data_IF_413064597673
#
_entry.id   IF_413064597673
#
_cell.length_a   1.000
_cell.length_b   1.000
_cell.length_c   1.000
_cell.angle_alpha   90.00
_cell.angle_beta   90.00
_cell.angle_gamma   90.00
#
_symmetry.space_group_name_H-M   'P 1'
#
loop_
_entity.id
_entity.type
_entity.pdbx_description
1 polymer ?
#
# COMPACT_ATOMS: atom_id res chain seq x y z
N UNK A 1 5.38 -1.81 -21.62
CA UNK A 1 3.91 -1.49 -21.09
C UNK A 1 4.13 0.37 -21.63
N UNK A 2 2.68 0.27 -22.05
CA UNK A 2 2.08 1.80 -22.73
C UNK A 2 2.52 2.85 -21.60
N UNK A 3 2.71 4.04 -22.17
CA UNK A 3 2.74 5.25 -21.12
C UNK A 3 1.42 5.40 -20.68
N UNK A 4 -0.01 5.18 -21.36
CA UNK A 4 -1.08 5.29 -20.96
C UNK A 4 -1.77 4.07 -19.75
N UNK A 5 -1.30 3.01 -19.43
CA UNK A 5 -1.09 2.37 -18.55
C UNK A 5 -0.48 2.69 -17.48
N UNK A 6 0.57 3.30 -17.55
CA UNK A 6 1.52 3.91 -16.31
C UNK A 6 -0.02 4.87 -15.87
N UNK A 7 0.12 6.13 -16.47
CA UNK A 7 -0.84 6.77 -16.35
C UNK A 7 -2.04 5.89 -14.78
N UNK A 8 -2.72 5.76 -15.89
CA UNK A 8 -4.06 4.59 -15.10
C UNK A 8 -3.75 3.61 -14.16
N UNK A 9 -2.25 3.35 -13.96
CA UNK A 9 -1.47 2.27 -12.46
C UNK A 9 -1.68 3.78 -11.26
N UNK A 10 -0.65 5.00 -12.07
CA UNK A 10 -0.53 5.49 -10.68
C UNK A 10 -2.12 6.33 -9.99
N UNK A 11 -3.12 6.70 -10.68
CA UNK A 11 -3.87 7.23 -10.37
C UNK A 11 -5.47 5.96 -9.72
N UNK A 12 -5.00 4.89 -10.49
CA UNK A 12 -5.53 3.21 -9.31
C UNK A 12 -4.95 3.43 -8.05
N UNK A 13 -3.75 3.64 -7.49
CA UNK A 13 -2.15 3.65 -6.70
C UNK A 13 -3.08 4.68 -5.42
N UNK A 14 -3.06 6.03 -6.05
CA UNK A 14 -3.82 6.94 -5.38
C UNK A 14 -5.20 6.93 -4.60
N UNK A 15 -5.89 6.53 -6.03
CA UNK A 15 -7.65 6.01 -5.24
C UNK A 15 -7.36 4.82 -4.06
N UNK A 16 -6.46 3.80 -4.29
CA UNK A 16 -6.40 2.96 -3.09
C UNK A 16 -5.93 3.38 -2.00
N UNK A 17 -4.82 4.15 -2.08
CA UNK A 17 -3.89 5.07 -0.94
C UNK A 17 -5.40 5.81 0.04
N UNK A 18 -5.83 6.37 -0.63
CA UNK A 18 -7.11 7.31 -0.23
C UNK A 18 -7.69 6.31 0.19
N UNK A 19 -8.49 5.25 -0.34
CA UNK A 19 -9.71 4.52 0.42
C UNK A 19 -9.40 4.06 1.34
N UNK A 20 -7.66 3.45 1.19
CA UNK A 20 -7.27 2.05 2.61
C UNK A 20 -7.42 3.43 3.89
N UNK A 21 -6.94 4.80 3.96
CA UNK A 21 -6.73 5.76 5.19
C UNK A 21 -8.49 6.19 5.52
N UNK A 22 -9.25 6.05 4.49
CA UNK A 22 -10.37 6.42 4.79
C UNK A 22 -11.45 5.38 5.49
N UNK A 23 -10.60 4.17 5.24
CA UNK A 23 -11.23 3.01 5.87
C UNK A 23 -10.61 1.87 6.94
N UNK A 24 -9.86 2.78 7.23
CA UNK A 24 -8.85 2.37 8.60
C UNK A 24 -9.44 2.44 9.70
N UNK A 25 -10.05 3.64 9.97
CA UNK A 25 -10.50 3.57 11.54
C UNK A 25 -11.76 2.98 11.50
N UNK A 26 -12.59 2.50 10.56
CA UNK A 26 -13.60 1.68 10.47
C UNK A 26 -12.93 0.33 11.34
N UNK A 27 -11.94 -0.12 11.31
CA UNK A 27 -11.26 -1.03 11.84
C UNK A 27 -10.80 -1.11 13.30
N UNK A 28 -11.10 0.44 14.04
CA UNK A 28 -10.51 0.41 15.14
C UNK A 28 -8.97 1.04 15.13
N UNK A 29 -8.42 1.63 14.21
CA UNK A 29 -7.29 1.50 13.81
C UNK A 29 -6.64 2.89 13.76
N UNK A 30 -5.94 3.91 14.66
CA UNK A 30 -5.13 5.19 13.77
C UNK A 30 -4.56 4.86 12.46
N UNK A 31 -4.69 6.24 11.62
CA UNK A 31 -4.56 5.87 10.34
C UNK A 31 -2.84 6.07 10.06
N UNK A 32 -2.65 4.87 8.90
CA UNK A 32 -1.09 4.71 8.67
C UNK A 32 -0.45 6.15 8.49
N UNK A 33 -1.20 7.37 7.81
CA UNK A 33 -0.21 8.53 7.92
C UNK A 33 -0.12 9.52 9.59
N UNK A 34 -1.16 9.04 10.23
CA UNK A 34 -1.45 9.99 11.39
C UNK A 34 -0.42 9.38 12.51
N UNK A 35 -0.24 7.93 12.48
CA UNK A 35 1.26 7.04 12.74
C UNK A 35 2.93 7.22 12.35
N UNK A 36 2.67 7.50 10.98
CA UNK A 36 3.97 8.18 10.92
C UNK A 36 4.38 9.44 11.02
N UNK A 37 3.45 9.83 10.89
CA UNK A 37 3.41 11.51 11.00
C UNK A 37 3.75 12.03 12.36
N UNK A 38 3.12 11.15 13.33
CA UNK A 38 3.62 10.99 14.72
C UNK A 38 4.50 10.65 14.89
N UNK A 39 5.36 9.46 14.33
CA UNK A 39 6.86 9.20 14.64
C UNK A 39 7.59 10.31 14.06
N UNK A 40 7.78 10.48 12.91
CA UNK A 40 8.54 11.75 12.31
C UNK A 40 8.88 12.98 13.10
N UNK A 41 7.15 13.22 13.79
CA UNK A 41 8.01 14.84 14.32
C UNK A 41 8.51 13.83 16.01
N UNK A 42 8.21 12.91 16.46
CA UNK A 42 8.89 12.52 17.92
C UNK A 42 10.03 11.89 17.89
N UNK A 43 10.60 11.23 16.69
CA UNK A 43 11.99 10.55 16.61
C UNK A 43 12.78 11.44 15.78
N UNK A 44 12.33 12.13 14.46
CA UNK A 44 13.08 12.87 13.84
C UNK A 44 13.03 14.38 13.57
N UNK A 45 12.04 14.85 14.66
CA UNK A 45 12.31 16.06 14.66
C UNK A 45 11.44 17.06 13.84
N UNK A 46 10.92 16.17 12.68
CA UNK A 46 10.51 17.32 11.71
C UNK A 46 9.07 18.03 12.48
N UNK A 47 8.63 19.11 11.53
CA UNK A 47 7.50 19.68 11.95
C UNK A 47 5.98 19.28 11.64
N UNK A 48 5.35 19.64 12.54
CA UNK A 48 3.98 18.52 11.99
C UNK A 48 3.48 18.68 10.46
N UNK A 49 3.51 19.87 9.65
CA UNK A 49 3.21 20.25 8.06
C UNK A 49 4.06 19.04 7.69
N UNK A 50 5.43 19.24 7.70
CA UNK A 50 6.47 17.99 6.75
C UNK A 50 5.93 16.29 7.48
N UNK A 51 5.98 16.12 8.72
CA UNK A 51 5.87 15.33 8.70
C UNK A 51 4.21 14.36 8.28
N UNK A 52 3.09 15.42 7.86
CA UNK A 52 2.30 14.87 7.81
C UNK A 52 2.22 14.78 6.15
N UNK A 53 3.17 15.72 5.08
CA UNK A 53 3.23 15.17 4.41
C UNK A 53 3.99 13.98 3.75
N UNK A 54 5.25 14.14 4.41
CA UNK A 54 5.71 12.82 4.32
C UNK A 54 5.40 11.50 4.27
N UNK A 55 4.35 11.51 5.23
CA UNK A 55 3.51 10.54 6.02
C UNK A 55 2.78 9.89 4.38
N UNK A 56 2.07 10.85 4.15
CA UNK A 56 0.92 10.61 3.00
C UNK A 56 1.83 10.38 1.65
N UNK A 57 3.19 11.17 1.48
CA UNK A 57 4.02 10.93 0.28
C UNK A 57 4.25 9.25 0.30
N UNK A 58 4.99 8.93 1.60
CA UNK A 58 5.41 7.62 1.88
C UNK A 58 4.26 6.63 1.45
N UNK A 59 3.04 6.67 2.09
CA UNK A 59 1.73 5.80 1.94
C UNK A 59 1.45 5.71 0.56
N UNK A 60 1.07 6.54 -0.20
CA UNK A 60 0.87 7.00 -1.49
C UNK A 60 2.00 6.25 -3.05
N UNK A 61 3.29 6.01 -2.37
CA UNK A 61 4.47 5.87 -2.81
C UNK A 61 4.12 3.98 -3.12
N UNK A 62 4.01 3.49 -1.80
CA UNK A 62 3.68 2.00 -1.92
C UNK A 62 2.35 1.50 -2.25
N UNK A 63 1.26 2.14 -2.20
CA UNK A 63 0.04 2.03 -2.76
C UNK A 63 0.38 2.24 -4.18
N UNK A 64 0.88 2.72 -4.77
CA UNK A 64 1.30 2.91 -6.36
C UNK A 64 2.04 1.82 -6.43
N UNK A 65 3.13 1.86 -5.93
CA UNK A 65 3.61 -0.02 -6.31
C UNK A 65 3.24 -0.87 -6.36
N UNK A 66 2.58 -1.01 -5.09
CA UNK A 66 1.68 -2.26 -4.85
C UNK A 66 0.23 -2.16 -6.31
N UNK A 67 0.07 -0.96 -6.68
CA UNK A 67 -1.16 -0.88 -7.91
C UNK A 67 -0.29 -1.59 -9.42
N UNK A 68 0.67 -1.37 -9.07
CA UNK A 68 1.93 -1.62 -10.36
C UNK A 68 1.89 -2.86 -10.25
N UNK A 69 2.38 -3.74 -9.35
CA UNK A 69 2.66 -5.37 -9.24
C UNK A 69 1.71 -5.50 -9.30
N UNK A 70 -0.01 -5.20 -8.88
CA UNK A 70 -1.01 -6.07 -9.33
C UNK A 70 -1.04 -5.58 -10.71
N UNK A 71 -1.09 -4.44 -11.19
CA UNK A 71 -1.21 -4.61 -12.73
C UNK A 71 -0.31 -5.43 -13.72
N UNK A 72 0.91 -5.64 -13.40
CA UNK A 72 1.69 -6.25 -13.58
C UNK A 72 1.09 -8.35 -13.70
N UNK A 73 0.94 -9.07 -12.25
CA UNK A 73 0.13 -9.96 -12.68
C UNK A 73 -1.19 -10.11 -13.47
N UNK A 74 -2.26 -8.57 -13.48
CA UNK A 74 -3.28 -8.56 -14.21
C UNK A 74 -3.03 -8.59 -15.75
N UNK A 75 -1.67 -8.14 -15.89
CA UNK A 75 -1.38 -8.02 -17.76
C UNK A 75 -1.30 -9.56 -18.00
N UNK A 76 -0.41 -10.44 -17.24
CA UNK A 76 -0.04 -11.77 -17.53
C UNK A 76 -1.06 -12.67 -18.00
N UNK A 77 -2.54 -12.84 -16.86
CA UNK A 77 -3.60 -13.01 -16.39
C UNK A 77 -4.67 -12.62 -15.73
N UNK A 78 -5.51 -12.24 -16.67
CA UNK A 78 -6.84 -11.36 -15.85
C UNK A 78 -7.75 -12.43 -15.66
N UNK A 79 -7.88 -13.63 -15.67
CA UNK A 79 -8.83 -14.51 -15.37
C UNK A 79 -9.49 -14.33 -13.89
N UNK A 80 -10.89 -14.73 -13.43
CA UNK A 80 -11.27 -14.54 -11.96
C UNK A 80 -10.40 -15.59 -11.03
N UNK A 81 -9.50 -16.44 -11.60
CA UNK A 81 -9.00 -17.23 -10.59
C UNK A 81 -7.69 -16.35 -10.08
N UNK A 82 -6.59 -15.77 -11.00
CA UNK A 82 -5.92 -15.20 -10.86
C UNK A 82 -6.05 -13.71 -9.80
N UNK A 83 -6.76 -12.86 -10.28
CA UNK A 83 -7.58 -12.09 -9.68
C UNK A 83 -7.61 -12.58 -8.28
N UNK A 84 -8.50 -13.35 -7.92
CA UNK A 84 -8.85 -13.61 -6.36
C UNK A 84 -7.43 -13.88 -5.93
N UNK A 85 -6.68 -14.98 -6.52
CA UNK A 85 -5.71 -15.81 -5.55
C UNK A 85 -4.21 -14.36 -5.31
N UNK A 86 -4.37 -13.55 -6.55
CA UNK A 86 -3.36 -12.28 -6.25
C UNK A 86 -4.03 -11.19 -5.25
N UNK A 87 -5.03 -10.93 -5.08
CA UNK A 87 -5.88 -10.53 -4.01
C UNK A 87 -5.54 -10.87 -2.54
N UNK A 88 -5.69 -12.31 -2.33
CA UNK A 88 -5.27 -13.25 -1.28
C UNK A 88 -3.99 -13.18 -0.50
N UNK A 89 -3.28 -13.59 -1.85
CA UNK A 89 -1.35 -13.91 -1.76
C UNK A 89 -1.01 -12.14 -1.22
N UNK A 90 -1.32 -11.23 -2.25
CA UNK A 90 -0.96 -10.02 -1.71
C UNK A 90 -1.01 -9.46 -0.74
N UNK A 91 -2.67 -9.67 -0.18
CA UNK A 91 -2.71 -9.07 1.09
C UNK A 91 -2.47 -9.72 1.93
N UNK A 92 -2.34 -11.14 1.79
CA UNK A 92 -1.61 -11.84 3.15
C UNK A 92 0.14 -11.48 3.63
N UNK A 93 0.56 -11.43 2.02
CA UNK A 93 2.36 -10.78 2.41
C UNK A 93 2.54 -9.42 1.97
N UNK A 94 1.77 -8.78 2.50
CA UNK A 94 1.62 -7.43 2.55
C UNK A 94 1.42 -7.16 4.14
N UNK A 95 0.41 -8.21 4.83
CA UNK A 95 0.09 -8.21 5.96
C UNK A 95 1.57 -8.53 6.76
N UNK A 96 1.93 -9.49 6.33
CA UNK A 96 3.19 -10.40 7.32
C UNK A 96 4.38 -9.41 7.67
N UNK A 97 4.65 -8.40 6.00
CA UNK A 97 5.52 -7.32 6.27
C UNK A 97 5.19 -6.29 6.89
N UNK A 98 3.48 -5.77 7.02
CA UNK A 98 3.61 -4.51 7.25
C UNK A 98 4.05 -3.77 8.27
N UNK A 99 4.33 -4.34 9.72
CA UNK A 99 5.01 -4.05 10.75
C UNK A 99 6.37 -3.86 10.42
N UNK A 100 6.78 -5.20 10.42
CA UNK A 100 8.27 -4.57 10.11
C UNK A 100 8.41 -3.45 9.27
N UNK A 101 8.20 -3.26 7.97
CA UNK A 101 8.54 -2.45 6.79
C UNK A 101 8.18 -0.88 7.43
N UNK A 102 6.73 -0.96 8.23
CA UNK A 102 6.38 0.46 8.72
C UNK A 102 7.90 0.91 9.63
N UNK A 103 8.46 -0.12 10.97
CA UNK A 103 9.60 0.36 11.13
C UNK A 103 10.39 0.55 10.56
N UNK A 104 10.71 -0.15 9.65
CA UNK A 104 11.89 0.21 8.23
C UNK A 104 11.62 1.37 7.74
N UNK A 105 10.91 1.92 7.39
CA UNK A 105 10.44 3.16 6.77
C UNK A 105 10.51 4.34 7.99
N UNK A 106 10.08 4.03 8.81
CA UNK A 106 9.94 5.08 9.98
C UNK A 106 11.47 5.68 10.22
N UNK A 107 12.50 4.64 10.52
CA UNK A 107 13.82 4.56 11.08
C UNK A 107 14.80 5.46 9.59
N UNK A 108 14.15 4.54 8.84
CA UNK A 108 15.10 5.29 7.62
C UNK A 108 14.67 6.77 7.51
N UNK A 109 13.58 7.11 7.67
CA UNK A 109 12.94 8.62 6.98
C UNK A 109 13.62 9.58 8.13
N UNK A 110 13.46 8.75 9.39
CA UNK A 110 13.90 9.63 10.36
C UNK A 110 15.43 9.32 10.92
N UNK A 111 15.96 8.70 10.59
CA UNK A 111 17.45 9.06 11.03
C UNK A 111 18.54 8.68 9.81
N UNK A 112 17.72 8.74 8.30
CA UNK A 112 18.69 8.44 7.24
C UNK A 112 19.51 7.00 7.53
N UNK A 113 19.37 5.97 7.97
CA UNK A 113 20.20 4.96 8.16
C UNK A 113 19.09 3.58 7.86
N UNK A 114 19.47 2.61 7.25
CA UNK A 114 19.22 1.24 7.06
C UNK A 114 18.92 0.82 8.55
N UNK A 115 17.96 -0.05 8.53
CA UNK A 115 17.24 -0.86 10.02
C UNK A 115 18.39 -2.09 9.58
N UNK A 116 18.98 -2.87 10.15
CA UNK A 116 19.17 -3.96 10.30
C UNK A 116 18.17 -4.65 10.24
N UNK A 117 17.65 -5.84 9.60
CA UNK A 117 16.50 -6.36 9.83
C UNK A 117 16.40 -7.63 10.94
N UNK A 118 17.32 -7.89 11.52
CA UNK A 118 17.60 -8.68 12.71
C UNK A 118 16.64 -7.56 14.12
N UNK A 119 16.66 -6.43 13.37
CA UNK A 119 16.22 -5.40 14.76
C UNK A 119 14.91 -5.02 14.71
N UNK A 120 14.16 -5.38 14.00
CA UNK A 120 12.64 -4.81 13.47
C UNK A 120 11.92 -5.93 13.74
N UNK A 121 10.77 -5.34 14.45
CA UNK A 121 9.80 -6.67 14.90
C UNK A 121 9.48 -8.10 13.75
N UNK A 122 8.67 -8.70 14.27
CA UNK A 122 8.46 -10.00 14.05
C UNK A 122 7.49 -9.65 12.87
N UNK A 123 7.36 -10.78 12.05
CA UNK A 123 5.99 -10.92 10.79
C UNK A 123 5.23 -10.82 11.09
N UNK A 124 3.89 -10.19 11.15
CA UNK A 124 2.60 -10.15 11.46
C UNK A 124 1.92 -11.39 10.71
N UNK A 125 1.93 -12.23 12.08
CA UNK A 125 1.25 -13.63 11.32
C UNK A 125 -0.47 -13.10 11.60
N UNK A 126 -0.66 -12.76 12.43
CA UNK A 126 -2.13 -12.28 12.81
C UNK A 126 -3.16 -12.01 11.80
N UNK A 127 -4.57 -12.98 12.05
CA UNK A 127 -5.07 -13.00 10.83
C UNK A 127 -6.14 -11.85 11.42
N UNK A 128 -6.93 -10.66 11.39
CA UNK A 128 -7.32 -9.65 12.00
C UNK A 128 -7.23 -7.91 11.19
N UNK A 129 -7.67 -7.04 11.67
CA UNK A 129 -8.09 -5.91 10.64
C UNK A 129 -6.95 -5.47 9.66
N UNK A 130 -5.51 -5.41 10.04
CA UNK A 130 -4.58 -5.23 9.37
C UNK A 130 -4.74 -6.01 7.73
N UNK A 131 -4.77 -7.68 8.08
CA UNK A 131 -5.11 -8.31 6.98
C UNK A 131 -6.63 -7.84 5.91
N UNK A 132 -7.67 -7.81 6.48
CA UNK A 132 -8.60 -7.48 6.15
C UNK A 132 -8.68 -6.03 4.82
N UNK A 133 -7.86 -5.17 5.79
CA UNK A 133 -7.54 -3.73 4.75
C UNK A 133 -6.61 -3.99 3.49
N UNK A 134 -5.63 -5.01 3.95
CA UNK A 134 -5.01 -4.87 2.59
C UNK A 134 -5.76 -5.58 1.72
N UNK A 135 -6.65 -7.00 1.81
CA UNK A 135 -7.42 -7.76 1.53
C UNK A 135 -8.43 -6.90 0.04
N UNK A 136 -9.06 -5.86 1.02
CA UNK A 136 -9.63 -4.67 0.75
C UNK A 136 -8.92 -4.08 -0.77
N UNK A 137 -8.08 -3.41 0.18
CA UNK A 137 -7.23 -2.42 -0.85
C UNK A 137 -6.78 -3.56 -2.65
N UNK A 138 -6.18 -4.16 -2.04
CA UNK A 138 -5.85 -5.35 -3.54
C UNK A 138 -7.58 -5.49 -4.29
N UNK A 139 -8.13 -6.07 -3.46
CA UNK A 139 -9.96 -5.96 -3.68
C UNK A 139 -10.29 -5.07 -5.14
N UNK A 140 -9.44 -4.00 -4.49
CA UNK A 140 -9.97 -2.02 -4.96
C UNK A 140 -9.14 -2.24 -6.21
N UNK A 141 -7.39 -2.56 -6.28
CA UNK A 141 -6.94 -1.92 -7.17
C UNK A 141 -7.27 -3.08 -8.26
N UNK A 142 -7.74 -4.08 -8.13
CA UNK A 142 -8.17 -5.10 -8.93
C UNK A 142 -9.27 -4.83 -9.70
N UNK A 143 -10.27 -4.59 -9.00
CA UNK A 143 -11.65 -3.78 -9.64
C UNK A 143 -11.56 -2.87 -10.33
N UNK A 144 -10.77 -1.69 -10.41
CA UNK A 144 -10.50 -0.59 -10.90
C UNK A 144 -9.93 -0.64 -11.85
N UNK A 145 -8.60 -1.82 -12.13
CA UNK A 145 -8.55 -2.67 -13.24
C UNK A 145 -8.89 -3.16 -14.45
N UNK A 146 -9.77 -4.54 -14.15
CA UNK A 146 -11.04 -4.40 -14.58
C UNK A 146 -12.07 -3.39 -15.10
N UNK A 147 -12.11 -2.78 -14.35
CA UNK A 147 -12.96 -1.59 -14.92
C UNK A 147 -12.68 -0.94 -15.94
N UNK A 148 -11.48 -0.75 -15.80
CA UNK A 148 -10.76 0.37 -16.53
C UNK A 148 -10.25 -0.32 -18.05
N UNK A 149 -9.81 -1.97 -18.03
CA UNK A 149 -9.75 -2.47 -19.19
C UNK A 149 -11.21 -2.53 -19.67
N UNK A 150 -12.60 -2.98 -18.82
CA UNK A 150 -13.93 -2.73 -19.57
C UNK A 150 -13.51 -1.28 -20.61
N UNK A 151 -13.32 -0.04 -20.45
CA UNK A 151 -13.34 1.04 -20.80
C UNK A 151 -13.10 1.45 -21.68
N UNK A 152 -11.64 1.03 -21.73
CA UNK A 152 -10.70 1.85 -22.30
C UNK A 152 -10.02 1.13 -23.84
N UNK A 153 -10.66 -0.37 -23.72
CA UNK A 153 -9.92 -1.37 -25.19
C UNK A 153 -9.06 -1.71 -25.28
N UNK A 154 -7.56 -1.40 -23.88
CA UNK A 154 -6.59 -1.07 -24.02
C UNK A 154 -6.25 -2.54 -23.52
N UNK A 155 -4.90 -3.18 -24.04
CA UNK A 155 -4.62 -4.36 -23.95
C UNK A 155 -3.75 -3.69 -23.13
N UNK A 156 -4.32 -4.28 -21.63
CA UNK A 156 -3.54 -4.31 -20.24
C UNK A 156 -2.25 -5.10 -20.51
#
# INVERSE_FOLDING_TARGET
MHTKNLKTIFVIGIIAAIAFILIQPLFGMLTLTSRHAFAYVNIGNYSETAALILSWFVHISVSVFYAFISSVIFSFNSSSTVNTGQVVILGWLTTLTATPANEWVVKFVTKGQWAELSSLSALNTQIGPKLWLHILFFALVVGLLMTAKRFNRVRL
#
